data_IF_565809392120
#
_entry.id   IF_565809392120
#
_cell.length_a   1.000
_cell.length_b   1.000
_cell.length_c   1.000
_cell.angle_alpha   90.00
_cell.angle_beta   90.00
_cell.angle_gamma   90.00
#
_symmetry.space_group_name_H-M   'P 1'
#
loop_
_entity.id
_entity.type
_entity.pdbx_description
1 polymer ?
#
# COMPACT_ATOMS: atom_id res chain seq x y z
N UNK A 1 -19.37 5.89 -5.06
CA UNK A 1 -17.71 5.17 -4.12
C UNK A 1 -17.88 4.04 -5.18
N UNK A 2 -16.05 3.84 -5.12
CA UNK A 2 -16.38 2.33 -5.61
C UNK A 2 -15.82 1.11 -4.40
N UNK A 3 -16.28 0.25 -4.83
CA UNK A 3 -16.28 -1.11 -3.64
C UNK A 3 -15.46 -2.16 -4.62
N UNK A 4 -15.82 -3.37 -3.88
CA UNK A 4 -15.00 -4.70 -4.44
C UNK A 4 -13.58 -4.93 -4.04
N UNK A 5 -13.02 -5.58 -4.50
CA UNK A 5 -11.24 -6.29 -4.49
C UNK A 5 -10.33 -5.05 -5.00
N UNK A 6 -9.14 -5.17 -4.58
CA UNK A 6 -8.27 -4.48 -4.94
C UNK A 6 -8.03 -5.17 -6.91
N UNK A 7 -8.34 -4.21 -7.95
CA UNK A 7 -8.28 -4.05 -9.06
C UNK A 7 -6.90 -4.78 -9.76
N UNK A 8 -6.53 -6.32 -9.79
CA UNK A 8 -4.74 -6.60 -9.68
C UNK A 8 -4.40 -6.05 -11.17
N UNK A 9 -5.39 -6.43 -12.14
CA UNK A 9 -4.80 -5.98 -13.53
C UNK A 9 -3.85 -4.94 -13.76
N UNK A 10 -4.54 -4.25 -13.27
CA UNK A 10 -3.50 -2.66 -12.81
C UNK A 10 -1.60 -3.13 -13.17
N UNK A 11 -1.75 -4.16 -12.02
CA UNK A 11 -0.69 -4.49 -12.06
C UNK A 11 0.23 -5.27 -13.35
N UNK A 12 -0.34 -5.55 -14.58
CA UNK A 12 0.33 -6.36 -15.46
C UNK A 12 0.80 -4.93 -16.85
N UNK A 13 0.75 -4.19 -16.61
CA UNK A 13 0.88 -2.86 -18.01
C UNK A 13 2.39 -2.14 -17.62
N UNK A 14 2.56 -2.14 -17.15
CA UNK A 14 4.19 -1.89 -16.21
C UNK A 14 4.16 0.02 -17.17
N UNK A 15 3.61 0.04 -17.04
CA UNK A 15 3.49 2.12 -18.10
C UNK A 15 3.01 2.56 -17.11
N UNK A 16 2.45 2.28 -15.62
CA UNK A 16 1.29 3.15 -14.98
C UNK A 16 2.44 3.29 -13.68
N UNK A 17 2.46 4.69 -13.35
CA UNK A 17 3.26 5.50 -12.43
C UNK A 17 2.61 5.99 -11.16
N UNK A 18 1.69 6.54 -11.04
CA UNK A 18 0.69 6.48 -9.86
C UNK A 18 -0.56 5.71 -9.79
N UNK A 19 -0.59 5.13 -8.94
CA UNK A 19 -1.94 4.26 -8.40
C UNK A 19 -2.47 5.32 -7.49
N UNK A 20 -3.91 5.65 -7.84
CA UNK A 20 -4.68 6.31 -6.78
C UNK A 20 -5.83 5.76 -6.66
N UNK A 21 -5.98 5.02 -4.94
CA UNK A 21 -7.32 4.65 -5.02
C UNK A 21 -8.01 4.55 -3.64
N UNK A 22 -7.70 5.87 -3.02
CA UNK A 22 -7.99 6.71 -1.61
C UNK A 22 -9.53 6.92 -1.92
N UNK A 23 -9.83 6.62 -0.34
CA UNK A 23 -11.48 7.40 -0.13
C UNK A 23 -12.64 6.54 -0.98
N UNK A 24 -12.43 5.00 -0.91
CA UNK A 24 -13.07 4.21 -1.56
C UNK A 24 -14.08 3.42 -0.56
N UNK A 25 -14.51 2.07 -1.00
CA UNK A 25 -14.71 1.30 -0.21
C UNK A 25 -14.20 -0.45 -0.67
N UNK A 26 -13.57 0.35 -1.01
CA UNK A 26 -12.20 -1.49 -1.45
C UNK A 26 -11.78 -2.41 -0.42
N UNK A 27 -12.01 -3.74 -0.47
CA UNK A 27 -11.95 -4.13 0.26
C UNK A 27 -11.35 -5.37 0.04
N UNK A 28 -10.77 -6.79 1.22
CA UNK A 28 -10.22 -7.62 0.60
C UNK A 28 -8.99 -7.42 0.76
N UNK A 29 -7.93 -8.42 0.69
CA UNK A 29 -6.42 -7.96 0.95
C UNK A 29 -5.92 -7.77 -0.52
N UNK A 30 -4.72 -6.77 -0.30
CA UNK A 30 -3.69 -6.55 -1.50
C UNK A 30 -3.10 -7.31 -2.04
N UNK A 31 -2.73 -7.50 -3.04
CA UNK A 31 -2.45 -9.09 -3.80
C UNK A 31 -0.82 -9.07 -3.64
N UNK A 32 -0.36 -10.23 -3.55
CA UNK A 32 1.05 -10.39 -3.53
C UNK A 32 1.65 -10.31 -5.15
N UNK A 33 1.07 -10.17 -6.56
CA UNK A 33 0.84 -9.84 -7.77
C UNK A 33 1.49 -8.27 -7.66
N UNK A 34 1.19 -7.24 -6.87
CA UNK A 34 1.96 -6.15 -6.99
C UNK A 34 3.64 -5.96 -6.93
N UNK A 35 4.01 -6.68 -6.19
CA UNK A 35 6.17 -6.79 -6.43
C UNK A 35 5.98 -7.32 -7.86
N UNK A 36 5.66 -7.63 -8.57
CA UNK A 36 5.96 -7.43 -10.48
C UNK A 36 4.85 -6.23 -11.21
N UNK A 37 4.84 -5.66 -10.22
CA UNK A 37 4.16 -3.81 -10.57
C UNK A 37 5.81 -2.61 -10.40
N UNK A 38 7.00 -3.12 -11.75
CA UNK A 38 7.93 -2.33 -11.44
C UNK A 38 7.84 -1.07 -11.27
N UNK A 39 6.59 -0.19 -12.13
CA UNK A 39 6.57 1.20 -12.47
C UNK A 39 6.21 2.02 -11.63
N UNK A 40 5.47 1.35 -10.22
CA UNK A 40 5.00 2.66 -9.63
C UNK A 40 6.11 3.58 -8.65
N UNK A 41 5.79 4.88 -8.69
CA UNK A 41 5.92 6.17 -7.77
C UNK A 41 5.54 6.08 -6.56
N UNK A 42 4.15 6.18 -6.80
CA UNK A 42 3.30 6.61 -5.98
C UNK A 42 1.86 5.65 -5.81
N UNK A 43 1.73 5.22 -4.51
CA UNK A 43 1.11 3.93 -4.59
C UNK A 43 -0.07 4.25 -3.32
N UNK A 44 -1.62 4.94 -3.22
CA UNK A 44 -2.00 5.65 -2.56
C UNK A 44 -3.50 4.80 -2.37
N UNK A 45 -4.05 4.01 -1.62
CA UNK A 45 -5.13 3.14 -1.22
C UNK A 45 -5.60 3.29 0.79
N UNK A 46 -5.08 5.01 0.95
CA UNK A 46 -5.62 5.01 2.54
C UNK A 46 -7.00 5.28 1.56
N UNK A 47 -7.93 5.49 3.26
CA UNK A 47 -9.17 5.79 3.57
C UNK A 47 -10.23 4.45 2.47
N UNK A 48 -9.66 2.95 2.74
CA UNK A 48 -10.66 2.17 2.48
C UNK A 48 -10.82 0.94 3.52
N UNK A 49 -11.40 -0.46 2.99
CA UNK A 49 -11.92 -1.43 3.97
C UNK A 49 -10.52 -2.77 3.97
N UNK A 50 -9.62 -2.61 3.42
CA UNK A 50 -8.60 -3.49 2.76
C UNK A 50 -8.18 -4.21 4.32
N UNK A 51 -7.94 -5.64 4.15
CA UNK A 51 -7.73 -6.58 5.72
C UNK A 51 -6.19 -7.16 4.87
N UNK A 52 -6.18 -8.07 6.11
CA UNK A 52 -5.10 -8.79 6.01
C UNK A 52 -3.27 -8.19 6.29
N UNK A 53 -2.56 -8.77 5.55
CA UNK A 53 -0.75 -8.03 5.74
C UNK A 53 -0.61 -7.36 4.65
N UNK A 54 0.11 -6.03 5.00
CA UNK A 54 0.67 -5.68 3.97
C UNK A 54 1.44 -5.93 3.07
N UNK A 55 1.41 -6.09 1.67
CA UNK A 55 2.16 -6.76 0.69
C UNK A 55 3.72 -6.54 0.93
N UNK A 56 4.94 -7.13 1.63
CA UNK A 56 5.96 -7.13 1.78
C UNK A 56 6.73 -6.78 0.11
N UNK A 57 6.41 -7.10 -0.76
CA UNK A 57 7.21 -6.65 -2.29
C UNK A 57 6.81 -5.50 -2.38
N UNK A 58 5.88 -4.72 -1.96
CA UNK A 58 5.61 -2.81 -2.06
C UNK A 58 6.43 -2.50 -2.22
N UNK A 59 7.37 -2.80 -0.56
CA UNK A 59 8.52 -1.87 -0.34
C UNK A 59 10.03 -2.10 -1.20
N UNK A 60 10.00 -3.32 -1.61
CA UNK A 60 11.36 -3.33 -2.54
C UNK A 60 10.79 -2.75 -4.14
N UNK A 61 10.16 -2.51 -4.41
CA UNK A 61 9.31 -1.93 -5.62
C UNK A 61 10.61 -0.50 -6.10
N UNK A 62 11.14 -1.14 -7.06
CA UNK A 62 12.14 -0.30 -7.05
C UNK A 62 12.70 1.52 -7.72
N UNK A 63 10.94 1.78 -8.06
CA UNK A 63 10.85 3.08 -8.21
C UNK A 63 10.15 3.83 -6.94
N UNK A 64 9.19 3.59 -5.91
CA UNK A 64 8.48 3.50 -5.16
C UNK A 64 8.88 4.91 -4.09
N UNK A 65 8.16 5.77 -4.18
CA UNK A 65 9.03 6.79 -3.80
C UNK A 65 7.65 7.68 -2.55
N UNK A 66 6.50 7.22 -3.25
CA UNK A 66 5.47 7.71 -1.84
C UNK A 66 3.94 5.77 -1.83
N UNK A 67 3.86 5.78 -0.53
CA UNK A 67 2.97 5.01 -0.06
C UNK A 67 1.95 5.46 1.08
N UNK A 68 0.79 5.17 0.45
CA UNK A 68 -0.04 5.74 1.67
C UNK A 68 -1.01 4.70 1.71
N UNK A 69 -1.32 3.78 2.98
CA UNK A 69 -2.08 3.01 3.37
C UNK A 69 -2.75 3.19 4.88
N UNK A 70 -2.99 4.15 5.01
CA UNK A 70 -3.37 4.76 6.97
C UNK A 70 -4.81 4.47 6.02
N UNK A 71 -5.58 4.00 7.49
CA UNK A 71 -7.41 4.30 7.56
C UNK A 71 -7.67 3.20 6.94
N UNK A 72 -6.93 1.95 6.93
CA UNK A 72 -7.42 0.43 6.16
C UNK A 72 -7.65 -1.04 7.31
N UNK A 73 -7.77 -1.74 7.20
CA UNK A 73 -7.98 -3.05 8.32
C UNK A 73 -6.66 -3.48 8.05
N UNK A 74 -5.21 -3.07 7.91
CA UNK A 74 -4.26 -4.26 7.51
C UNK A 74 -3.37 -4.77 8.56
N UNK A 75 -3.12 -5.92 8.88
CA UNK A 75 -2.53 -6.82 9.88
C UNK A 75 -0.62 -6.57 9.70
N UNK A 76 -0.22 -6.79 10.90
CA UNK A 76 1.24 -7.08 10.69
C UNK A 76 2.52 -5.53 10.81
N UNK A 77 3.50 -5.96 10.91
CA UNK A 77 4.30 -5.65 11.42
C UNK A 77 5.06 -4.66 9.68
N UNK A 78 5.68 -3.59 9.93
CA UNK A 78 6.59 -2.84 9.30
C UNK A 78 7.77 -3.40 8.74
N UNK A 79 7.99 -3.83 7.82
CA UNK A 79 8.96 -4.78 7.62
C UNK A 79 10.43 -3.64 8.22
N UNK A 80 11.73 -4.81 8.70
CA UNK A 80 12.58 -3.95 9.48
C UNK A 80 13.44 -2.96 7.92
N UNK A 81 13.62 -3.47 7.24
CA UNK A 81 14.10 -2.95 5.91
C UNK A 81 13.61 -1.69 5.72
N UNK A 82 12.32 -1.48 5.65
CA UNK A 82 11.75 -0.26 5.85
C UNK A 82 11.70 1.03 7.12
N UNK A 83 11.82 0.07 8.13
CA UNK A 83 12.77 0.96 9.19
C UNK A 83 13.86 1.73 9.33
N UNK A 84 14.39 0.67 8.56
CA UNK A 84 15.96 0.89 8.32
C UNK A 84 15.98 2.53 7.05
N UNK A 85 14.87 2.22 6.06
CA UNK A 85 14.41 3.62 5.06
C UNK A 85 13.81 4.45 5.79
N UNK A 86 13.17 4.47 6.71
CA UNK A 86 12.73 5.64 7.67
C UNK A 86 13.74 6.34 8.23
N UNK A 87 14.59 6.35 8.50
CA UNK A 87 15.69 7.13 9.36
C UNK A 87 16.15 8.35 8.26
N UNK A 88 15.63 8.30 6.62
CA UNK A 88 15.46 9.43 6.11
C UNK A 88 14.08 10.12 6.03
N UNK A 89 14.09 10.84 7.08
CA UNK A 89 13.41 12.17 7.29
C UNK A 89 11.39 12.14 6.43
N UNK A 90 11.29 11.27 5.84
CA UNK A 90 9.51 11.18 4.70
C UNK A 90 8.68 10.33 4.71
N UNK A 91 8.45 9.67 6.22
CA UNK A 91 7.30 8.72 5.70
C UNK A 91 6.49 8.36 7.29
N UNK A 92 5.55 9.31 7.76
CA UNK A 92 4.58 8.90 8.52
C UNK A 92 3.38 7.88 8.65
N UNK A 93 3.78 6.73 8.96
CA UNK A 93 2.72 5.80 8.96
C UNK A 93 1.94 5.75 10.82
N UNK A 94 1.02 6.71 11.14
CA UNK A 94 0.08 6.46 12.18
C UNK A 94 -0.85 5.66 12.23
N UNK A 95 -0.28 4.43 12.71
CA UNK A 95 -0.87 3.23 13.34
C UNK A 95 -2.04 3.70 14.73
N UNK A 96 -3.07 4.10 15.05
CA UNK A 96 -3.96 4.65 15.24
C UNK A 96 -4.20 3.08 16.23
N UNK A 97 -3.45 2.78 16.96
CA UNK A 97 -3.62 1.75 18.09
C UNK A 97 -5.00 2.85 19.06
N UNK A 98 -6.07 2.60 18.69
CA UNK A 98 -7.26 2.95 19.66
C UNK A 98 -7.06 2.76 20.99
N UNK A 99 -6.76 3.48 22.17
CA UNK A 99 -6.98 2.76 23.57
C UNK A 99 -8.30 2.68 23.74
N UNK A 100 -8.78 1.60 24.39
CA UNK A 100 -9.64 1.35 25.26
C UNK A 100 -9.24 1.91 26.88
#
# INVERSE_FOLDING_TARGET
>A
MLSGAFPDGVCIGNGLISLSLHTNLFNGSLPDAIRRYRSPEIFQVQNNEFRGNFPSGLWSLPKIKIIRAKSNQFLGEIPDLVSMALSWNRFRLITTASPS
#
